data_IF_022191623712
#
_entry.id   IF_022191623712
#
_cell.length_a   1.000
_cell.length_b   1.000
_cell.length_c   1.000
_cell.angle_alpha   90.00
_cell.angle_beta   90.00
_cell.angle_gamma   90.00
#
_symmetry.space_group_name_H-M   'P 1'
#
loop_
_entity.id
_entity.type
_entity.pdbx_description
1 polymer ?
#
# COMPACT_ATOMS: atom_id res chain seq x y z
N UNK A 1 5.03 17.10 -31.76
CA UNK A 1 4.78 16.40 -30.38
C UNK A 1 6.35 15.85 -30.03
N UNK A 2 6.49 16.19 -28.63
CA UNK A 2 8.02 16.12 -28.23
C UNK A 2 8.17 14.80 -27.98
N UNK A 3 8.68 13.50 -28.54
CA UNK A 3 9.11 11.91 -28.11
C UNK A 3 9.78 12.10 -26.38
N UNK A 4 8.71 12.30 -25.48
CA UNK A 4 8.78 12.18 -24.35
C UNK A 4 9.74 10.45 -23.79
N UNK A 5 10.81 10.47 -24.32
CA UNK A 5 11.43 9.51 -23.61
C UNK A 5 11.62 8.96 -22.54
N UNK A 6 10.30 7.68 -22.38
CA UNK A 6 10.40 6.83 -20.93
C UNK A 6 12.09 6.98 -20.12
N UNK A 7 11.96 7.32 -18.90
CA UNK A 7 13.38 7.01 -18.14
C UNK A 7 13.80 5.71 -18.71
N UNK A 8 14.97 6.01 -18.98
CA UNK A 8 15.53 4.57 -19.35
C UNK A 8 16.08 3.76 -17.68
N UNK A 9 15.53 2.49 -17.47
CA UNK A 9 15.58 1.88 -16.47
C UNK A 9 16.64 0.73 -16.43
N UNK A 10 18.04 1.31 -16.27
CA UNK A 10 19.07 0.45 -16.15
C UNK A 10 19.17 -0.96 -16.11
N UNK A 11 19.23 -2.22 -16.91
CA UNK A 11 18.77 -3.59 -17.13
C UNK A 11 20.04 -4.25 -16.20
N UNK A 12 21.49 -3.29 -15.42
CA UNK A 12 22.16 -3.95 -14.79
C UNK A 12 21.53 -4.01 -13.68
N UNK A 13 21.60 -5.29 -12.64
CA UNK A 13 21.15 -5.55 -11.10
C UNK A 13 21.37 -4.58 -10.33
N UNK A 14 22.99 -4.58 -10.56
CA UNK A 14 23.57 -3.52 -9.22
C UNK A 14 23.09 -2.42 -9.39
N UNK A 15 22.78 -1.61 -10.40
CA UNK A 15 22.22 -0.24 -10.47
C UNK A 15 21.19 0.00 -10.34
N UNK A 16 20.25 -0.84 -10.59
CA UNK A 16 19.31 -1.13 -10.13
C UNK A 16 18.71 -1.04 -8.91
N UNK A 17 19.66 -1.77 -7.83
CA UNK A 17 19.56 -1.43 -6.27
C UNK A 17 19.76 -0.25 -5.61
N UNK A 18 20.65 0.70 -6.87
CA UNK A 18 21.25 1.76 -6.09
C UNK A 18 20.27 2.64 -6.58
N UNK A 19 19.48 2.76 -7.60
CA UNK A 19 18.63 3.84 -8.21
C UNK A 19 17.59 4.05 -7.14
N UNK A 20 17.53 5.61 -6.39
CA UNK A 20 16.79 5.96 -5.33
C UNK A 20 15.65 6.01 -5.55
N UNK A 21 14.88 5.92 -7.06
CA UNK A 21 13.47 5.87 -7.06
C UNK A 21 13.28 4.19 -6.53
N UNK A 22 14.19 3.58 -6.94
CA UNK A 22 13.55 1.84 -6.71
C UNK A 22 13.95 1.70 -4.95
N UNK A 23 14.94 2.07 -4.18
CA UNK A 23 15.30 2.28 -2.99
C UNK A 23 13.92 2.77 -2.78
N UNK A 24 13.14 4.11 -2.85
CA UNK A 24 12.08 4.72 -2.67
C UNK A 24 11.04 3.97 -2.31
N UNK A 25 10.97 3.58 -4.02
CA UNK A 25 9.61 2.90 -4.03
C UNK A 25 9.12 1.50 -3.05
N UNK A 26 10.81 0.76 -3.03
CA UNK A 26 10.62 -0.07 -1.98
C UNK A 26 10.55 -0.01 -0.68
N UNK A 27 10.86 1.13 -0.32
CA UNK A 27 10.73 1.97 1.34
C UNK A 27 8.89 1.89 1.61
N UNK A 28 8.37 2.55 0.70
CA UNK A 28 7.43 3.18 0.21
C UNK A 28 6.15 1.84 0.24
N UNK A 29 6.68 0.51 -0.23
CA UNK A 29 5.92 -0.37 -0.18
C UNK A 29 6.29 -1.25 1.18
N UNK A 30 7.16 -1.70 1.35
CA UNK A 30 7.47 -1.87 2.88
C UNK A 30 6.75 -0.71 3.87
N UNK A 31 6.81 0.43 4.05
CA UNK A 31 6.16 1.01 5.30
C UNK A 31 4.75 1.14 4.97
N UNK A 32 4.30 0.96 3.64
CA UNK A 32 2.66 0.55 4.02
C UNK A 32 2.56 -0.80 4.01
N UNK A 33 2.87 -1.81 4.09
CA UNK A 33 2.88 -3.08 4.42
C UNK A 33 3.45 -3.22 6.37
N UNK A 34 4.04 -2.43 6.78
CA UNK A 34 4.26 -2.76 7.98
C UNK A 34 2.77 -1.80 8.56
N UNK A 35 2.52 -0.72 8.44
CA UNK A 35 1.72 0.21 9.08
C UNK A 35 0.39 -0.79 8.87
N UNK A 36 -0.03 -1.21 8.19
CA UNK A 36 -1.17 -1.90 7.30
C UNK A 36 -1.05 -3.58 8.38
N UNK A 37 -0.20 -4.00 8.91
CA UNK A 37 -0.04 -5.08 9.77
C UNK A 37 -0.14 -4.60 11.28
N UNK A 38 0.74 -3.24 11.48
CA UNK A 38 0.45 -3.07 12.93
C UNK A 38 -1.13 -2.37 13.09
N UNK A 39 -2.09 -1.79 12.22
CA UNK A 39 -3.21 -1.44 12.43
C UNK A 39 -4.12 -2.54 12.09
N UNK A 40 -3.36 -3.87 11.49
CA UNK A 40 -4.44 -5.07 11.72
C UNK A 40 -4.22 -6.00 13.02
N UNK A 41 -2.94 -5.87 13.17
CA UNK A 41 -2.68 -6.31 14.90
C UNK A 41 -3.27 -5.72 16.15
N UNK A 42 -3.15 -4.02 15.84
CA UNK A 42 -4.10 -3.54 17.59
C UNK A 42 -5.42 -3.22 17.20
N UNK A 43 -5.64 -2.80 15.77
CA UNK A 43 -7.46 -3.43 16.28
C UNK A 43 -7.97 -4.19 15.09
N UNK A 44 -7.27 -5.33 15.87
CA UNK A 44 -8.72 -6.91 15.52
C UNK A 44 -9.99 -6.80 15.44
N UNK A 45 -10.34 -5.99 16.40
CA UNK A 45 -11.97 -5.33 16.93
C UNK A 45 -12.58 -5.02 15.61
N UNK A 46 -11.75 -4.28 14.77
CA UNK A 46 -11.98 -3.12 13.68
C UNK A 46 -12.17 -3.99 12.49
N UNK A 47 -10.74 -4.20 12.18
CA UNK A 47 -10.24 -5.10 11.09
C UNK A 47 -10.28 -6.89 10.61
N UNK A 48 -10.45 -7.33 12.13
CA UNK A 48 -10.69 -8.56 12.03
C UNK A 48 -9.42 -9.71 11.44
N UNK A 49 -9.93 -11.02 11.88
CA UNK A 49 -8.16 -11.67 11.20
C UNK A 49 -8.57 -12.58 10.19
N UNK A 50 -8.27 -12.62 9.28
CA UNK A 50 -8.69 -13.34 8.06
C UNK A 50 -8.27 -14.98 8.19
N UNK A 51 -9.35 -15.50 7.95
CA UNK A 51 -9.06 -16.93 7.90
C UNK A 51 -10.01 -17.29 6.90
N UNK A 52 -9.90 -18.36 5.78
CA UNK A 52 -10.46 -19.21 4.87
C UNK A 52 -11.44 -19.97 5.91
N UNK A 53 -13.04 -19.79 5.44
CA UNK A 53 -14.01 -20.52 5.97
C UNK A 53 -14.04 -21.74 4.99
N UNK A 54 -14.90 -22.79 5.73
CA UNK A 54 -15.29 -23.73 5.42
C UNK A 54 -15.88 -23.78 3.90
N UNK A 55 -16.05 -22.80 2.81
CA UNK A 55 -16.64 -22.19 1.98
C UNK A 55 -14.96 -21.81 0.98
N UNK A 56 -13.84 -22.31 1.67
CA UNK A 56 -13.10 -21.81 1.32
C UNK A 56 -13.10 -20.14 0.73
N UNK A 57 -14.15 -19.52 1.23
CA UNK A 57 -13.73 -17.99 1.20
C UNK A 57 -13.10 -16.96 2.72
N UNK A 58 -12.23 -15.87 2.01
CA UNK A 58 -11.89 -15.14 3.32
C UNK A 58 -12.95 -14.77 3.82
N UNK A 59 -12.48 -14.95 5.57
CA UNK A 59 -14.01 -14.42 6.33
C UNK A 59 -13.15 -13.93 7.87
N UNK A 60 -13.58 -12.86 8.00
CA UNK A 60 -12.96 -11.48 9.41
C UNK A 60 -13.20 -12.33 10.51
N UNK A 61 -12.34 -12.89 11.59
CA UNK A 61 -12.91 -12.75 12.92
C UNK A 61 -12.11 -12.22 14.17
N UNK A 62 -13.07 -11.68 15.23
CA UNK A 62 -12.39 -11.23 16.40
C UNK A 62 -10.97 -11.87 16.61
N UNK A 63 -11.15 -13.04 16.81
CA UNK A 63 -9.91 -13.36 17.07
C UNK A 63 -8.81 -14.42 16.29
N UNK A 64 -7.92 -14.68 16.62
CA UNK A 64 -6.89 -15.25 15.54
C UNK A 64 -6.91 -16.72 15.91
N UNK A 65 -7.33 -17.11 17.16
CA UNK A 65 -7.61 -18.69 17.66
C UNK A 65 -8.20 -19.81 16.70
N UNK A 66 -7.70 -20.82 16.16
CA UNK A 66 -8.12 -21.60 15.13
C UNK A 66 -9.50 -22.50 15.66
N UNK A 67 -9.34 -22.50 17.16
CA UNK A 67 -10.42 -23.16 17.70
C UNK A 67 -11.54 -22.60 17.98
N UNK A 68 -11.73 -21.03 17.79
CA UNK A 68 -13.08 -20.85 18.04
C UNK A 68 -13.06 -20.53 16.13
N UNK A 69 -12.56 -20.50 15.37
CA UNK A 69 -12.78 -19.99 13.86
C UNK A 69 -14.39 -20.30 13.81
N UNK A 70 -14.64 -21.64 14.34
CA UNK A 70 -16.03 -21.89 14.53
C UNK A 70 -17.33 -21.47 14.66
N UNK A 71 -16.95 -20.50 15.43
CA UNK A 71 -18.21 -20.11 16.25
C UNK A 71 -18.58 -18.80 15.51
N UNK A 72 -19.45 -18.75 14.59
CA UNK A 72 -19.99 -17.67 13.84
C UNK A 72 -20.66 -16.39 14.15
N UNK A 73 -20.56 -16.76 15.61
CA UNK A 73 -20.95 -15.11 16.80
C UNK A 73 -19.55 -14.47 16.83
N UNK A 74 -18.64 -14.61 16.52
CA UNK A 74 -17.33 -13.96 16.02
C UNK A 74 -17.13 -13.33 14.63
N UNK A 75 -17.58 -13.45 14.01
CA UNK A 75 -17.21 -12.95 12.51
C UNK A 75 -17.21 -11.36 12.58
N UNK A 76 -16.45 -10.32 12.34
CA UNK A 76 -17.11 -9.22 11.91
C UNK A 76 -17.58 -9.02 10.25
N UNK A 77 -18.26 -8.69 10.35
CA UNK A 77 -19.19 -8.36 8.51
C UNK A 77 -18.63 -6.84 7.83
N UNK A 78 -18.47 -6.03 8.79
CA UNK A 78 -18.03 -5.05 8.51
C UNK A 78 -16.65 -4.60 8.07
N UNK A 79 -15.34 -5.91 8.51
CA UNK A 79 -14.52 -5.89 8.61
C UNK A 79 -13.77 -5.51 6.40
N UNK A 80 -14.71 -6.57 5.80
CA UNK A 80 -14.43 -6.40 4.52
C UNK A 80 -14.44 -5.13 4.09
N UNK A 81 -15.22 -4.29 4.26
CA UNK A 81 -15.17 -2.73 3.71
C UNK A 81 -14.23 -2.03 4.23
N UNK A 82 -14.54 -2.19 5.66
CA UNK A 82 -13.17 -1.30 6.56
C UNK A 82 -11.93 -1.60 5.99
N UNK A 83 -11.46 -3.02 5.16
CA UNK A 83 -9.88 -3.46 4.84
C UNK A 83 -10.33 -2.44 3.73
N UNK A 84 -11.03 -2.75 2.78
CA UNK A 84 -10.87 -1.77 1.30
C UNK A 84 -10.91 -0.54 1.42
N UNK A 85 -11.83 0.04 2.43
CA UNK A 85 -11.51 1.82 2.56
C UNK A 85 -10.22 2.18 2.81
N UNK A 86 -9.76 1.18 4.26
CA UNK A 86 -7.93 1.26 4.39
C UNK A 86 -7.48 1.14 3.11
N UNK A 87 -7.14 0.44 2.21
CA UNK A 87 -6.63 -0.06 0.78
C UNK A 87 -6.67 1.50 0.56
N UNK A 88 -8.05 1.87 0.26
CA UNK A 88 -7.91 2.85 -0.90
C UNK A 88 -7.75 4.09 0.04
N UNK A 89 -7.93 4.11 0.90
CA UNK A 89 -6.69 5.28 1.45
C UNK A 89 -5.76 4.88 1.54
N UNK A 90 -4.90 3.89 1.89
CA UNK A 90 -3.46 4.18 1.32
C UNK A 90 -3.60 4.47 0.01
N UNK A 91 -4.10 4.10 -1.04
CA UNK A 91 -3.93 4.36 -2.73
C UNK A 91 -4.11 6.19 -2.39
N UNK A 92 -5.41 6.67 -2.32
CA UNK A 92 -5.26 7.86 -2.11
C UNK A 92 -4.19 8.99 -1.43
N UNK A 93 -3.41 8.52 -0.72
CA UNK A 93 -1.97 8.85 0.26
C UNK A 93 -1.45 9.09 -0.34
N UNK A 94 -0.82 7.99 -1.30
CA UNK A 94 0.38 7.75 -2.04
C UNK A 94 -0.19 8.62 -3.38
N UNK A 95 -0.82 8.95 -3.48
CA UNK A 95 -1.51 9.65 -4.87
C UNK A 95 -1.08 11.17 -4.34
N UNK A 96 -1.23 11.79 -3.43
CA UNK A 96 -1.37 12.84 -2.48
C UNK A 96 0.08 13.21 -2.37
N UNK A 97 0.93 12.50 -1.35
CA UNK A 97 2.48 12.13 -1.98
C UNK A 97 3.45 12.15 -3.01
N UNK A 98 2.79 11.59 -4.15
CA UNK A 98 3.57 12.02 -5.33
C UNK A 98 2.96 13.45 -6.08
N UNK A 99 1.80 13.69 -5.96
CA UNK A 99 1.62 14.93 -6.11
C UNK A 99 2.01 16.53 -5.55
N UNK A 100 2.33 15.99 -3.84
CA UNK A 100 3.36 17.24 -3.18
C UNK A 100 4.54 17.89 -3.92
N UNK A 101 5.45 17.03 -4.68
CA UNK A 101 5.86 17.84 -5.52
C UNK A 101 6.15 18.11 -6.59
N UNK A 102 4.42 18.60 -7.31
CA UNK A 102 3.91 18.63 -8.09
C UNK A 102 3.60 20.78 -7.91
N UNK A 103 3.10 20.82 -6.60
CA UNK A 103 2.55 21.97 -6.10
C UNK A 103 3.94 23.35 -5.90
N UNK A 104 4.88 22.22 -5.86
CA UNK A 104 6.44 23.39 -5.68
C UNK A 104 6.75 23.73 -6.91
N UNK A 105 6.35 23.99 -7.87
CA UNK A 105 6.38 23.74 -9.10
C UNK A 105 5.91 25.45 -9.59
N UNK A 106 5.07 25.87 -8.67
CA UNK A 106 4.24 27.50 -9.34
C UNK A 106 4.68 28.88 -8.92
N UNK A 107 5.55 28.53 -7.90
CA UNK A 107 6.30 29.72 -6.72
C UNK A 107 7.92 29.27 -7.15
N UNK A 108 8.40 30.38 -8.03
CA UNK A 108 9.58 29.94 -8.45
C UNK A 108 10.94 30.00 -7.11
N UNK A 109 11.40 29.00 -6.37
CA UNK A 109 12.25 28.88 -5.66
C UNK A 109 12.93 27.49 -5.60
N UNK A 110 12.14 26.31 -6.36
CA UNK A 110 13.04 24.71 -6.26
C UNK A 110 12.54 24.76 -7.52
N UNK A 111 13.60 25.40 -8.72
CA UNK A 111 13.69 24.74 -9.51
C UNK A 111 14.52 24.03 -9.14
N UNK A 112 14.83 22.37 -10.52
CA UNK A 112 15.55 21.13 -9.89
C UNK A 112 16.19 20.49 -8.90
N UNK A 113 15.45 18.34 -8.91
CA UNK A 113 16.41 17.70 -8.59
C UNK A 113 16.92 17.21 -7.21
N UNK A 114 15.87 18.46 -6.15
CA UNK A 114 16.14 17.63 -4.72
C UNK A 114 15.49 16.05 -4.79
N UNK A 115 16.76 15.37 -4.31
CA UNK A 115 17.03 14.16 -4.35
C UNK A 115 15.89 13.79 -3.03
N UNK A 116 15.18 14.32 -2.42
CA UNK A 116 14.02 14.65 -1.33
C UNK A 116 12.86 14.45 -1.89
N UNK A 117 12.59 15.16 -2.68
CA UNK A 117 11.14 15.34 -3.40
C UNK A 117 11.14 14.41 -4.65
N UNK A 118 12.34 13.55 -5.06
CA UNK A 118 12.13 12.83 -5.70
C UNK A 118 11.85 11.52 -5.02
N UNK A 119 12.23 11.29 -3.90
CA UNK A 119 12.26 10.04 -2.79
C UNK A 119 10.95 10.24 -2.50
N UNK A 120 10.16 11.05 -1.80
CA UNK A 120 9.08 11.22 -1.38
C UNK A 120 8.01 10.84 -2.82
N UNK A 121 8.17 10.91 -3.87
CA UNK A 121 7.19 10.86 -5.13
C UNK A 121 7.51 9.01 -5.08
N UNK A 122 8.92 8.51 -5.10
CA UNK A 122 8.79 7.34 -5.53
C UNK A 122 8.10 5.99 -3.87
N UNK A 123 8.75 6.80 -2.98
CA UNK A 123 7.60 6.38 -1.98
C UNK A 123 6.35 6.30 -1.63
N UNK A 124 5.63 7.28 -1.93
CA UNK A 124 4.24 7.30 -2.60
C UNK A 124 3.83 6.78 -3.17
N UNK A 125 4.22 6.26 -4.85
CA UNK A 125 4.54 5.14 -5.40
C UNK A 125 3.98 3.70 -4.94
N UNK A 126 5.20 3.52 -4.21
CA UNK A 126 5.77 2.22 -3.33
C UNK A 126 4.55 2.04 -2.58
N UNK A 127 3.47 2.84 -1.76
CA UNK A 127 2.90 3.18 -1.19
C UNK A 127 1.47 2.93 -1.73
N UNK A 128 1.33 3.78 -2.72
CA UNK A 128 0.12 3.54 -3.39
C UNK A 128 -0.08 2.19 -3.97
N UNK A 129 1.33 1.40 -4.80
CA UNK A 129 0.94 0.36 -5.31
C UNK A 129 0.55 -0.92 -4.32
N UNK A 130 1.57 -0.42 -3.02
CA UNK A 130 0.71 -1.34 -1.77
C UNK A 130 -0.70 -1.86 -1.41
N UNK A 131 -1.29 -0.34 -1.39
CA UNK A 131 -2.40 -0.17 -1.23
C UNK A 131 -3.37 -1.12 -2.49
N UNK A 132 -3.27 -0.18 -3.40
CA UNK A 132 -3.88 -1.23 -4.48
C UNK A 132 -3.70 -2.32 -4.84
N UNK A 133 -2.35 -3.20 -4.57
CA UNK A 133 -2.27 -4.52 -4.69
C UNK A 133 -2.92 -5.13 -3.21
N UNK A 134 -3.27 -4.78 -2.15
CA UNK A 134 -3.72 -5.07 -1.36
C UNK A 134 -5.53 -5.21 -1.27
N UNK A 135 -6.10 -4.29 -1.70
CA UNK A 135 -6.96 -3.69 -2.45
C UNK A 135 -7.73 -4.61 -3.39
N UNK A 136 -6.79 -5.23 -4.53
CA UNK A 136 -6.89 -6.22 -5.50
C UNK A 136 -7.07 -8.14 -5.07
N UNK A 137 -6.21 -8.03 -3.97
CA UNK A 137 -6.61 -9.30 -3.03
C UNK A 137 -7.43 -9.04 -1.89
N UNK A 138 -8.00 -8.50 -1.30
CA UNK A 138 -9.26 -8.25 -1.09
C UNK A 138 -10.62 -8.59 -1.50
N UNK A 139 -10.49 -7.88 -2.67
CA UNK A 139 -12.20 -7.90 -4.04
C UNK A 139 -11.95 -9.50 -4.27
N UNK A 140 -11.10 -9.77 -4.47
CA UNK A 140 -10.58 -11.04 -5.01
C UNK A 140 -10.94 -12.10 -4.01
N UNK A 141 -10.73 -12.14 -2.59
CA UNK A 141 -10.62 -13.27 -1.77
C UNK A 141 -9.38 -13.94 -1.80
N UNK A 142 -8.09 -13.33 -1.95
CA UNK A 142 -6.73 -14.42 -2.24
C UNK A 142 -5.46 -13.59 -0.93
N UNK A 143 -6.37 -13.23 -0.02
CA UNK A 143 -5.54 -12.64 1.36
C UNK A 143 -4.88 -14.01 1.76
#
# INVERSE_FOLDING_TARGET
>A
MADRALPQIDTNPLQVVQDPRVVSGAMGVLGANLLRKALFTQQRSVFGYAAKGSDGRIRYYENADEAKKGDAGKQIASAYQRRIFLHLGYVLFGTLAMSYGKEARKDDVLSSTDDTTLMVKYAGLGFAASGFANLVMTLFNIE
#
